data_IF_560123637856
#
_entry.id   IF_560123637856
#
_cell.length_a   1.000
_cell.length_b   1.000
_cell.length_c   1.000
_cell.angle_alpha   90.00
_cell.angle_beta   90.00
_cell.angle_gamma   90.00
#
_symmetry.space_group_name_H-M   'P 1'
#
loop_
_entity.id
_entity.type
_entity.pdbx_description
1 polymer ?
#
# COMPACT_ATOMS: atom_id res chain seq x y z
N UNK A 1 -15.37 -7.65 18.50
CA UNK A 1 -16.54 -8.97 18.91
C UNK A 1 -17.45 -8.69 19.03
N UNK A 2 -18.53 -9.36 18.05
CA UNK A 2 -19.88 -8.83 18.24
C UNK A 2 -20.35 -9.62 19.29
N UNK A 3 -21.58 -8.54 20.00
CA UNK A 3 -22.03 -8.93 21.48
C UNK A 3 -22.94 -9.17 21.63
N UNK A 4 -24.14 -9.65 20.28
CA UNK A 4 -25.24 -10.43 19.81
C UNK A 4 -25.43 -10.50 18.86
N UNK A 5 -25.95 -11.87 18.12
CA UNK A 5 -26.37 -12.34 16.61
C UNK A 5 -27.54 -12.05 16.15
N UNK A 6 -28.18 -11.55 15.50
CA UNK A 6 -29.65 -11.22 14.88
C UNK A 6 -29.37 -12.57 14.38
N UNK A 7 -30.90 -13.08 14.26
CA UNK A 7 -31.59 -13.61 13.83
C UNK A 7 -31.43 -14.19 12.16
N UNK A 8 -31.07 -12.74 11.48
CA UNK A 8 -30.66 -13.08 9.89
C UNK A 8 -29.88 -11.73 9.62
N UNK A 9 -28.26 -12.44 9.83
CA UNK A 9 -27.34 -11.01 9.62
C UNK A 9 -26.93 -11.70 8.01
N UNK A 10 -25.89 -10.82 7.73
CA UNK A 10 -24.81 -10.76 6.97
C UNK A 10 -23.68 -10.24 6.83
N UNK A 11 -22.73 -10.84 7.12
CA UNK A 11 -21.31 -10.48 7.26
C UNK A 11 -20.55 -10.12 5.86
N UNK A 12 -20.26 -8.83 5.57
CA UNK A 12 -19.50 -8.45 4.11
C UNK A 12 -18.13 -8.11 3.87
N UNK A 13 -17.42 -8.67 3.84
CA UNK A 13 -15.86 -7.82 3.70
C UNK A 13 -15.80 -7.40 2.39
N UNK A 14 -15.47 -6.19 1.86
CA UNK A 14 -14.94 -5.86 0.67
C UNK A 14 -13.69 -4.97 0.83
N UNK A 15 -12.98 -4.91 -0.30
CA UNK A 15 -11.70 -3.75 -0.47
C UNK A 15 -12.33 -2.45 -0.75
N UNK A 16 -11.92 -1.45 -0.32
CA UNK A 16 -12.46 0.21 -0.74
C UNK A 16 -11.29 0.65 -1.54
N UNK A 17 -11.84 1.15 -2.78
CA UNK A 17 -11.28 1.42 -3.88
C UNK A 17 -10.74 3.20 -3.46
N UNK A 18 -9.64 3.44 -3.36
CA UNK A 18 -9.44 4.94 -2.63
C UNK A 18 -10.11 5.86 -3.49
N UNK A 19 -9.57 5.85 -4.79
CA UNK A 19 -10.26 6.91 -6.38
C UNK A 19 -11.74 7.29 -6.33
N UNK A 20 -12.59 6.15 -6.08
CA UNK A 20 -14.19 6.21 -6.26
C UNK A 20 -14.42 5.56 -4.68
N UNK A 21 -14.03 5.62 -3.99
CA UNK A 21 -14.91 4.58 -2.68
C UNK A 21 -15.79 3.35 -3.44
N UNK A 22 -15.44 2.84 -3.92
CA UNK A 22 -16.24 1.44 -5.05
C UNK A 22 -15.86 0.75 -3.69
N UNK A 23 -16.66 -0.62 -3.21
CA UNK A 23 -16.54 -1.64 -2.58
C UNK A 23 -16.30 -2.86 -3.58
N UNK A 24 -15.25 -3.20 -4.20
CA UNK A 24 -15.32 -4.83 -4.44
C UNK A 24 -15.24 -5.51 -3.34
N UNK A 25 -16.68 -6.65 -3.42
CA UNK A 25 -16.75 -7.43 -2.67
C UNK A 25 -15.82 -8.77 -2.68
N UNK A 26 -15.54 -9.34 -1.81
CA UNK A 26 -14.43 -10.20 -1.56
C UNK A 26 -15.02 -11.57 -0.98
N UNK A 27 -16.17 -11.77 -0.07
CA UNK A 27 -16.70 -12.48 0.52
C UNK A 27 -18.17 -12.14 1.80
N UNK A 28 -18.89 -12.66 1.46
CA UNK A 28 -20.30 -12.36 1.93
C UNK A 28 -20.67 -13.92 2.61
N UNK A 29 -20.58 -13.49 4.30
CA UNK A 29 -21.19 -14.87 5.09
C UNK A 29 -22.45 -14.50 5.67
N UNK A 30 -22.81 -15.87 6.17
CA UNK A 30 -24.57 -16.13 7.23
C UNK A 30 -23.50 -16.60 8.59
N UNK A 31 -22.10 -17.29 8.98
CA UNK A 31 -21.98 -17.78 9.71
C UNK A 31 -22.16 -19.31 9.54
N UNK A 32 -22.96 -19.88 8.63
CA UNK A 32 -23.34 -21.11 7.98
C UNK A 32 -22.62 -21.27 6.66
N UNK A 33 -23.08 -20.42 6.05
CA UNK A 33 -22.57 -20.21 4.88
C UNK A 33 -21.71 -19.25 4.23
N UNK A 34 -20.77 -19.25 3.06
CA UNK A 34 -20.39 -18.43 2.64
C UNK A 34 -19.75 -18.40 1.67
N UNK A 35 -19.88 -16.80 0.50
CA UNK A 35 -19.99 -17.15 -0.65
C UNK A 35 -18.57 -16.16 -1.63
N UNK A 36 -17.92 -16.20 -2.15
CA UNK A 36 -16.37 -15.66 -2.73
C UNK A 36 -16.88 -15.25 -3.57
N UNK A 37 -15.84 -13.91 -3.80
CA UNK A 37 -16.13 -12.97 -5.12
C UNK A 37 -14.98 -12.14 -5.57
N UNK A 38 -14.83 -11.88 -6.91
CA UNK A 38 -13.91 -11.14 -7.20
C UNK A 38 -12.04 -12.01 -7.60
N UNK A 39 -11.00 -11.63 -7.76
CA UNK A 39 -9.90 -12.55 -7.96
C UNK A 39 -9.34 -12.27 -7.13
N UNK A 40 -9.49 -11.91 -5.32
CA UNK A 40 -9.20 -12.27 -4.20
C UNK A 40 -9.38 -13.83 -3.98
N UNK A 41 -11.17 -14.53 -4.58
CA UNK A 41 -11.08 -15.63 -4.53
C UNK A 41 -10.58 -16.73 -3.94
N UNK A 42 -9.93 -16.94 -4.73
CA UNK A 42 -8.69 -18.38 -4.32
C UNK A 42 -8.11 -18.31 -2.49
N UNK A 43 -7.58 -16.93 -2.70
CA UNK A 43 -6.71 -16.61 -1.65
C UNK A 43 -7.21 -16.44 -0.29
N UNK A 44 -8.63 -16.36 -0.18
CA UNK A 44 -9.51 -15.38 0.89
C UNK A 44 -10.20 -17.03 1.60
N UNK A 45 -9.97 -16.84 3.01
CA UNK A 45 -11.05 -17.83 3.79
C UNK A 45 -11.59 -17.13 5.21
N UNK A 46 -12.64 -16.92 5.53
CA UNK A 46 -13.28 -17.17 7.07
C UNK A 46 -12.10 -17.92 8.38
N UNK A 47 -11.88 -17.21 8.89
CA UNK A 47 -11.19 -17.77 10.24
C UNK A 47 -12.55 -18.43 11.19
N UNK A 48 -12.30 -20.09 11.52
CA UNK A 48 -13.73 -20.24 11.93
C UNK A 48 -13.15 -20.44 13.58
N UNK A 49 -12.65 -19.31 14.33
CA UNK A 49 -12.12 -20.07 16.23
C UNK A 49 -13.47 -20.30 16.49
N UNK A 50 -14.43 -19.53 16.29
CA UNK A 50 -15.50 -19.15 17.20
C UNK A 50 -16.89 -19.08 16.40
N UNK A 51 -17.82 -19.67 17.25
CA UNK A 51 -19.26 -18.98 16.53
C UNK A 51 -19.73 -17.36 15.98
N UNK A 52 -18.59 -16.58 16.30
CA UNK A 52 -18.90 -15.05 16.30
C UNK A 52 -17.38 -14.39 15.52
N UNK A 53 -16.97 -15.22 15.23
CA UNK A 53 -15.49 -14.94 14.24
C UNK A 53 -15.75 -15.01 12.62
N UNK A 54 -15.82 -13.45 11.94
CA UNK A 54 -16.05 -13.36 11.11
C UNK A 54 -14.84 -13.18 10.60
N UNK A 55 -13.61 -12.95 11.17
CA UNK A 55 -12.09 -12.87 10.48
C UNK A 55 -11.49 -13.33 9.47
N UNK A 56 -11.45 -12.38 8.20
CA UNK A 56 -10.66 -12.08 6.48
C UNK A 56 -9.54 -12.80 6.98
N UNK A 57 -8.93 -14.31 6.17
CA UNK A 57 -7.68 -14.65 6.20
C UNK A 57 -7.36 -14.58 4.74
N UNK A 58 -6.20 -13.92 4.38
CA UNK A 58 -5.61 -13.57 2.88
C UNK A 58 -4.25 -14.33 3.01
N UNK A 59 -4.12 -15.57 1.82
CA UNK A 59 -2.96 -16.36 1.75
C UNK A 59 -2.54 -15.53 0.50
N UNK A 60 -1.15 -16.38 0.24
CA UNK A 60 -0.13 -15.64 -0.83
C UNK A 60 -0.39 -14.06 -0.77
N UNK A 61 -0.37 -13.53 0.02
CA UNK A 61 -0.36 -11.82 -0.24
C UNK A 61 0.73 -11.10 -0.76
N UNK A 62 -0.04 -10.79 -2.34
CA UNK A 62 0.98 -9.84 -3.50
C UNK A 62 0.72 -8.34 -2.91
N UNK A 63 2.04 -7.79 -3.56
CA UNK A 63 1.68 -5.53 -3.72
C UNK A 63 0.50 -5.01 -3.56
N UNK A 64 -0.58 -5.51 -4.59
CA UNK A 64 -1.59 -4.80 -5.14
C UNK A 64 -2.64 -5.43 -3.89
N UNK A 65 -2.64 -6.13 -3.29
CA UNK A 65 -3.37 -6.65 -2.13
C UNK A 65 -3.53 -5.65 -1.17
N UNK A 66 -2.13 -4.65 -0.55
CA UNK A 66 -2.58 -3.44 0.31
C UNK A 66 -3.56 -2.42 -0.07
N UNK A 67 -4.05 -1.59 0.97
CA UNK A 67 -5.07 -1.16 0.66
C UNK A 67 -6.45 -1.02 2.08
N UNK A 68 -7.65 0.00 2.02
CA UNK A 68 -8.23 -0.41 2.81
C UNK A 68 -9.78 -1.63 2.84
N UNK A 69 -9.94 -2.50 3.23
CA UNK A 69 -10.99 -3.49 3.33
C UNK A 69 -12.02 -2.86 4.74
N UNK A 70 -13.11 -3.33 4.20
CA UNK A 70 -14.30 -3.19 5.15
C UNK A 70 -15.20 -4.02 5.41
N UNK A 71 -15.47 -4.56 6.99
CA UNK A 71 -16.16 -5.43 7.05
C UNK A 71 -17.51 -4.92 7.81
N UNK A 72 -18.72 -5.14 6.80
CA UNK A 72 -19.84 -4.72 7.69
C UNK A 72 -20.60 -5.79 7.75
N UNK A 73 -21.62 -5.49 8.97
CA UNK A 73 -22.57 -6.32 9.22
C UNK A 73 -24.01 -5.68 8.96
N UNK A 74 -24.84 -6.37 7.93
CA UNK A 74 -25.77 -6.58 7.80
C UNK A 74 -27.46 -6.84 8.74
N UNK A 75 -28.05 -6.22 9.08
CA UNK A 75 -29.36 -6.93 9.36
C UNK A 75 -30.11 -5.44 9.64
N UNK A 76 -30.76 -5.62 8.27
CA UNK A 76 -32.05 -5.12 8.13
C UNK A 76 -31.99 -3.82 8.23
N UNK A 77 -32.39 -3.40 8.87
CA UNK A 77 -32.00 -1.50 9.78
C UNK A 77 -31.17 -0.77 10.05
N UNK A 78 -30.43 -1.72 10.45
CA UNK A 78 -28.46 -1.13 11.21
C UNK A 78 -27.52 -1.90 10.72
N UNK A 79 -26.21 -0.85 10.03
CA UNK A 79 -25.62 -1.44 9.23
C UNK A 79 -24.00 -0.69 9.92
N UNK A 80 -23.54 -1.90 11.02
CA UNK A 80 -22.33 -1.56 11.23
C UNK A 80 -21.40 -2.01 10.64
N UNK A 81 -20.53 -1.00 10.91
CA UNK A 81 -19.15 -1.80 9.90
C UNK A 81 -18.12 -1.06 10.28
N UNK A 82 -16.89 -1.35 10.32
CA UNK A 82 -15.51 -1.28 10.32
C UNK A 82 -14.58 -1.30 9.36
N UNK A 83 -13.49 -0.13 9.52
CA UNK A 83 -12.68 0.05 8.53
C UNK A 83 -11.28 -0.48 8.97
N UNK A 84 -10.29 -1.40 8.00
CA UNK A 84 -9.13 -1.08 8.28
C UNK A 84 -7.89 -1.23 7.18
N UNK A 85 -6.95 -1.04 7.42
CA UNK A 85 -5.98 -0.75 6.34
C UNK A 85 -4.75 -1.73 6.33
N UNK A 86 -4.86 -2.43 5.49
CA UNK A 86 -3.76 -3.53 5.41
C UNK A 86 -2.31 -2.85 4.60
N UNK A 87 -1.49 -2.87 5.46
CA UNK A 87 -0.27 -2.00 5.15
C UNK A 87 1.03 -3.19 4.79
N UNK A 88 1.12 -3.51 4.09
CA UNK A 88 2.46 -4.35 3.91
C UNK A 88 4.72 -3.72 4.57
N UNK A 89 5.01 -4.64 5.29
CA UNK A 89 5.75 -4.81 5.81
C UNK A 89 7.22 -4.78 4.44
N UNK A 90 8.44 -4.07 4.83
CA UNK A 90 9.31 -4.17 3.29
C UNK A 90 9.89 -3.64 3.35
N UNK A 91 10.56 -3.34 2.49
CA UNK A 91 12.30 -2.73 2.04
C UNK A 91 12.10 -1.78 0.95
N UNK A 92 12.24 -0.36 1.10
CA UNK A 92 12.59 0.41 0.13
C UNK A 92 14.24 0.52 -0.55
N UNK A 93 14.11 0.61 -1.55
CA UNK A 93 15.75 0.53 -2.05
C UNK A 93 15.24 1.39 -3.82
N UNK A 94 16.68 2.53 -3.79
CA UNK A 94 16.58 3.01 -5.34
C UNK A 94 16.94 2.15 -6.11
N UNK A 95 16.35 2.81 -7.43
CA UNK A 95 16.52 2.00 -9.10
C UNK A 95 17.15 3.38 -10.05
N UNK A 96 17.90 3.28 -10.66
CA UNK A 96 18.64 3.66 -11.43
C UNK A 96 18.50 3.36 -12.65
N UNK A 97 18.44 3.99 -13.99
CA UNK A 97 18.81 3.45 -15.10
C UNK A 97 20.61 3.34 -15.60
N UNK A 98 20.98 2.27 -16.15
CA UNK A 98 22.39 1.96 -16.11
C UNK A 98 23.33 3.17 -17.09
N UNK A 99 22.14 4.07 -17.94
CA UNK A 99 22.64 5.15 -18.81
C UNK A 99 22.71 6.64 -18.26
N UNK A 100 22.61 6.44 -16.66
CA UNK A 100 22.73 7.84 -15.51
C UNK A 100 21.29 7.95 -15.02
N UNK A 101 21.88 9.22 -14.48
CA UNK A 101 20.73 9.72 -13.49
C UNK A 101 19.68 10.90 -13.96
N UNK A 102 18.40 10.95 -13.38
CA UNK A 102 17.77 11.48 -13.82
C UNK A 102 16.72 10.91 -15.32
N UNK A 103 16.57 9.44 -15.50
CA UNK A 103 16.07 9.24 -16.97
C UNK A 103 14.79 9.00 -16.89
N UNK A 104 14.38 8.56 -15.84
CA UNK A 104 12.70 7.88 -16.05
C UNK A 104 11.80 8.91 -15.77
N UNK A 105 10.69 8.98 -16.34
CA UNK A 105 9.44 9.68 -16.17
C UNK A 105 8.60 8.62 -15.06
N UNK A 106 7.39 9.04 -14.84
CA UNK A 106 6.38 8.01 -14.14
C UNK A 106 6.17 7.27 -14.43
N UNK A 107 5.79 6.78 -16.12
CA UNK A 107 5.52 5.77 -16.47
C UNK A 107 6.68 4.49 -16.45
N UNK A 108 7.98 5.28 -16.84
CA UNK A 108 8.81 4.26 -17.06
C UNK A 108 9.55 3.60 -15.83
N UNK A 109 9.69 4.71 -14.85
CA UNK A 109 9.76 4.44 -13.25
C UNK A 109 9.27 3.59 -12.42
N UNK A 110 7.64 3.42 -12.93
CA UNK A 110 6.52 2.47 -12.34
C UNK A 110 7.35 0.99 -13.46
N UNK A 111 7.10 0.98 -14.07
CA UNK A 111 7.37 -0.68 -15.43
C UNK A 111 8.57 -0.94 -14.59
N UNK A 112 9.90 0.18 -14.68
CA UNK A 112 11.45 0.01 -13.90
C UNK A 112 11.36 -1.21 -12.37
N UNK A 113 10.25 -0.48 -11.46
CA UNK A 113 9.96 -1.44 -10.60
C UNK A 113 9.29 -2.93 -10.49
N UNK A 114 8.23 -2.60 -11.70
CA UNK A 114 7.71 -3.59 -11.74
C UNK A 114 8.57 -4.75 -12.12
N UNK A 115 9.15 -4.63 -13.14
CA UNK A 115 9.89 -6.10 -14.00
C UNK A 115 11.59 -6.08 -12.57
N UNK A 116 11.00 -5.21 -11.83
CA UNK A 116 11.95 -5.88 -10.25
C UNK A 116 11.22 -6.81 -9.19
N UNK A 117 10.05 -7.56 -9.87
CA UNK A 117 8.86 -7.54 -8.89
C UNK A 117 9.06 -6.49 -7.65
N UNK A 118 8.83 -5.21 -8.06
CA UNK A 118 8.81 -4.44 -7.01
C UNK A 118 7.62 -3.63 -7.52
N UNK A 119 6.74 -2.08 -6.47
CA UNK A 119 6.63 -1.12 -7.09
C UNK A 119 7.30 -0.07 -6.42
N UNK A 120 6.59 1.31 -7.17
CA UNK A 120 6.63 2.46 -6.62
C UNK A 120 6.55 2.71 -5.50
N UNK A 121 7.42 3.11 -4.51
CA UNK A 121 6.95 3.36 -2.83
C UNK A 121 6.48 4.28 -2.98
N UNK A 122 5.73 4.51 -2.12
CA UNK A 122 4.76 5.47 -1.34
C UNK A 122 5.13 6.61 -0.32
N UNK A 123 4.74 7.51 -0.65
CA UNK A 123 5.24 8.77 0.92
C UNK A 123 5.66 7.75 2.23
N UNK A 124 4.48 7.22 2.83
CA UNK A 124 4.53 6.52 4.25
C UNK A 124 5.53 5.19 3.86
N UNK A 125 6.02 4.51 2.97
CA UNK A 125 6.74 3.37 3.46
C UNK A 125 8.29 4.45 3.22
N UNK A 126 8.09 5.10 2.42
CA UNK A 126 9.59 6.21 2.31
C UNK A 126 9.94 6.21 3.55
N UNK A 127 9.11 7.51 3.79
CA UNK A 127 9.18 8.20 5.57
C UNK A 127 9.86 7.03 6.41
N UNK A 128 9.33 6.16 6.43
CA UNK A 128 8.98 4.77 7.57
C UNK A 128 10.92 4.64 7.00
N UNK A 129 11.05 4.37 6.02
CA UNK A 129 12.68 3.32 5.93
C UNK A 129 14.10 4.65 5.89
N UNK A 130 13.45 5.94 6.15
CA UNK A 130 14.40 6.76 6.73
C UNK A 130 14.62 6.46 8.13
N UNK A 131 13.63 6.39 8.88
CA UNK A 131 13.12 7.26 10.35
C UNK A 131 13.93 5.36 10.84
N UNK A 132 14.12 4.03 10.31
CA UNK A 132 14.52 3.00 10.58
C UNK A 132 15.91 2.93 11.00
N UNK A 133 16.64 4.34 10.39
CA UNK A 133 18.06 4.09 10.66
C UNK A 133 19.07 3.19 10.02
N UNK A 134 19.37 2.58 8.45
CA UNK A 134 20.03 2.36 7.55
C UNK A 134 20.78 3.64 7.46
N UNK A 135 21.79 3.85 7.94
CA UNK A 135 22.45 5.00 7.26
C UNK A 135 23.17 4.74 5.86
N UNK A 136 22.65 4.90 4.67
CA UNK A 136 22.82 4.60 3.15
C UNK A 136 23.08 6.11 3.01
N UNK A 137 24.61 6.56 2.44
CA UNK A 137 24.97 7.82 2.63
C UNK A 137 24.46 8.29 1.09
N UNK A 138 23.81 7.38 0.61
CA UNK A 138 23.35 7.93 -0.77
C UNK A 138 21.55 7.70 -0.85
N UNK A 139 21.08 8.14 -1.79
CA UNK A 139 19.45 7.63 -2.52
C UNK A 139 18.40 8.22 -1.78
N UNK A 140 17.67 9.29 -2.44
CA UNK A 140 16.48 9.74 -2.10
C UNK A 140 14.96 9.25 -1.86
N UNK A 141 13.97 10.39 -1.92
CA UNK A 141 12.36 10.06 -2.11
C UNK A 141 11.63 11.28 -1.75
N UNK A 142 10.72 11.43 -2.31
CA UNK A 142 9.21 10.72 -2.46
C UNK A 142 7.98 11.09 -3.53
N UNK A 143 7.88 10.10 -3.94
CA UNK A 143 6.83 10.34 -5.48
C UNK A 143 5.14 10.16 -5.11
N UNK A 144 4.90 11.30 -4.48
CA UNK A 144 3.46 11.75 -4.74
C UNK A 144 3.22 12.78 -5.51
N UNK A 145 3.02 12.99 -6.90
CA UNK A 145 2.81 14.23 -7.62
C UNK A 145 3.99 14.10 -8.02
N UNK A 146 4.90 14.15 -8.89
CA UNK A 146 5.94 14.69 -9.51
C UNK A 146 6.99 15.09 -8.79
N UNK A 147 8.20 14.29 -9.60
CA UNK A 147 9.54 14.95 -9.16
C UNK A 147 10.09 14.75 -7.94
N UNK A 148 11.25 14.18 -7.19
CA UNK A 148 11.98 14.05 -6.17
C UNK A 148 13.48 13.66 -6.03
N UNK A 149 14.04 13.96 -5.00
CA UNK A 149 15.48 14.25 -4.63
C UNK A 149 15.87 13.95 -3.46
N UNK A 150 17.29 13.55 -3.01
CA UNK A 150 17.58 13.55 -1.18
C UNK A 150 19.09 13.66 -1.44
N UNK A 151 19.56 14.79 -0.07
CA UNK A 151 20.90 14.16 0.70
C UNK A 151 20.38 13.91 1.67
N UNK A 152 21.92 13.19 2.09
CA UNK A 152 22.20 12.86 3.78
C UNK A 152 23.21 14.03 4.36
N UNK A 153 22.91 14.88 5.03
CA UNK A 153 23.37 15.60 5.89
C UNK A 153 23.39 17.16 5.26
N UNK A 154 24.02 18.33 5.65
CA UNK A 154 23.69 20.00 4.70
C UNK A 154 25.26 19.72 3.67
N UNK A 155 24.54 18.81 2.35
CA UNK A 155 25.70 18.44 1.01
C UNK A 155 24.69 20.27 0.88
N UNK A 156 25.87 20.68 0.07
CA UNK A 156 25.53 21.42 -0.72
C UNK A 156 24.29 21.70 -1.78
N UNK A 157 24.08 20.65 -2.42
CA UNK A 157 23.52 20.81 -3.60
C UNK A 157 21.99 19.81 -3.42
N UNK A 158 21.69 19.94 -2.08
CA UNK A 158 20.73 18.90 -1.78
C UNK A 158 19.76 19.90 -0.67
N UNK A 159 19.47 21.18 -0.83
CA UNK A 159 18.89 22.18 -0.26
C UNK A 159 19.48 23.10 0.56
N UNK A 160 20.86 22.41 0.72
CA UNK A 160 21.73 23.71 1.71
C UNK A 160 22.01 23.27 3.12
N UNK A 161 22.54 24.26 3.85
CA UNK A 161 23.11 23.47 5.25
C UNK A 161 22.18 23.54 6.25
N UNK A 162 21.43 24.26 5.88
CA UNK A 162 20.09 24.90 7.19
C UNK A 162 19.13 24.17 7.17
N UNK A 163 18.66 22.83 6.23
CA UNK A 163 17.52 22.47 6.27
C UNK A 163 17.70 20.82 7.02
N UNK A 164 16.74 20.77 8.14
CA UNK A 164 16.52 19.32 8.49
C UNK A 164 16.53 18.28 7.75
N UNK A 165 17.27 16.81 8.11
CA UNK A 165 17.09 15.71 7.84
C UNK A 165 15.97 15.08 7.19
N UNK A 166 15.88 14.35 5.84
CA UNK A 166 14.50 14.16 6.18
C UNK A 166 13.90 14.26 4.29
N UNK A 167 12.62 13.12 4.09
CA UNK A 167 12.15 13.63 3.05
C UNK A 167 10.93 15.03 2.33
N UNK A 168 12.04 14.85 0.98
CA UNK A 168 11.40 16.16 0.82
C UNK A 168 10.24 16.41 -0.28
N UNK A 169 9.58 17.51 -0.38
CA UNK A 169 8.81 18.17 -1.26
C UNK A 169 8.86 18.81 -2.61
N UNK A 170 8.62 18.80 -3.89
CA UNK A 170 9.31 19.84 -4.89
C UNK A 170 8.22 20.07 -5.58
N UNK A 171 6.76 19.40 -5.49
CA UNK A 171 5.64 19.60 -6.20
C UNK A 171 5.12 19.03 -7.05
N UNK A 172 3.74 19.28 -6.99
CA UNK A 172 2.76 18.25 -8.47
C UNK A 172 3.86 18.88 -9.87
N UNK A 173 4.28 17.22 -10.17
CA UNK A 173 5.15 17.06 -11.49
C UNK A 173 4.62 16.76 -12.73
N UNK A 174 5.28 16.74 -13.81
CA UNK A 174 4.26 16.54 -15.31
C UNK A 174 4.65 14.76 -15.41
N UNK A 175 4.16 13.83 -14.79
CA UNK A 175 4.40 12.66 -15.31
C UNK A 175 5.07 11.98 -16.50
N UNK A 176 4.64 12.93 -17.69
CA UNK A 176 5.59 12.18 -18.94
C UNK A 176 6.42 13.07 -19.22
N UNK A 177 6.39 14.37 -18.80
CA UNK A 177 7.75 15.36 -19.29
C UNK A 177 8.87 15.29 -18.62
N UNK A 178 9.22 15.48 -16.72
CA UNK A 178 9.78 15.41 -15.81
C UNK A 178 10.53 13.99 -15.87
N UNK A 179 11.63 14.34 -15.44
CA UNK A 179 12.95 12.78 -15.65
C UNK A 179 12.96 13.01 -14.18
N UNK A 180 13.43 11.77 -13.27
CA UNK A 180 13.63 10.98 -12.24
C UNK A 180 14.38 9.91 -11.97
N UNK A 181 15.47 9.95 -11.37
CA UNK A 181 15.38 8.02 -10.54
C UNK A 181 14.02 7.24 -9.90
N UNK A 182 13.96 6.66 -9.72
CA UNK A 182 12.78 5.76 -9.02
C UNK A 182 12.95 4.93 -7.75
N UNK A 183 12.30 5.05 -6.81
CA UNK A 183 12.54 4.06 -5.44
C UNK A 183 11.25 3.03 -5.19
N UNK A 184 11.27 2.17 -5.46
CA UNK A 184 11.24 0.66 -5.37
C UNK A 184 11.00 0.12 -4.10
N UNK A 185 9.93 -0.12 -3.80
CA UNK A 185 9.03 -1.09 -2.56
C UNK A 185 9.11 -2.60 -3.06
N UNK A 186 9.14 -3.39 -2.16
CA UNK A 186 9.28 -4.88 -2.09
C UNK A 186 8.98 -5.19 -1.12
N UNK A 187 7.61 -6.30 -0.74
CA UNK A 187 7.63 -6.37 0.50
C UNK A 187 8.47 -7.17 0.84
N UNK A 188 8.80 -7.37 2.25
CA UNK A 188 9.48 -8.73 3.20
C UNK A 188 9.18 -10.30 2.78
N UNK A 189 7.59 -10.27 2.77
CA UNK A 189 6.82 -11.63 2.86
C UNK A 189 7.16 -12.06 1.16
N UNK A 190 7.96 -13.27 1.62
CA UNK A 190 7.81 -14.39 0.84
C UNK A 190 6.36 -15.02 0.76
N UNK A 191 5.84 -15.56 0.31
CA UNK A 191 5.03 -16.57 -0.14
C UNK A 191 5.41 -17.29 0.32
#
# INVERSE_FOLDING_TARGET
VLRTLPRNYRVKWSKVEPANYRENIIIITNGLYHKNYGPLSPRVRLRHSHHYDASLTITDVALEDEGRYRCQLVNGLEDESISLTLHLEGVVFPYQPSNGRYKFNYHEAKRACEQQASRLATYQQLYKGEASGKETPHLPQNVTRGAWAWGAGPRGPCGGRLLLPGVRSYGARDKQKDRFDAFCFTSALQG
#
